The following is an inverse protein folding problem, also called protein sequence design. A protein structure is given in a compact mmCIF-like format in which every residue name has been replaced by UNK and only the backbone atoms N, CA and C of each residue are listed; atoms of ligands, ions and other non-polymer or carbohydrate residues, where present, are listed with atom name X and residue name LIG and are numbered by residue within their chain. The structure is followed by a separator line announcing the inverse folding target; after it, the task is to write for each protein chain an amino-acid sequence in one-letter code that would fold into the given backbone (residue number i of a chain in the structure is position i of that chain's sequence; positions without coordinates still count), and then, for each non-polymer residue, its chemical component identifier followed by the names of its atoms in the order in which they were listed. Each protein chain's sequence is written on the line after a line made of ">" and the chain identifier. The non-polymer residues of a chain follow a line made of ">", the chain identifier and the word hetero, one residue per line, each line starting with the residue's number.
data_IF_809716724273
#
_entry.id   IF_809716724273
#
_cell.length_a   1.000
_cell.length_b   1.000
_cell.length_c   1.000
_cell.angle_alpha   90.00
_cell.angle_beta   90.00
_cell.angle_gamma   90.00
#
_symmetry.space_group_name_H-M   'P 1'
#
loop_
_entity.id
_entity.type
_entity.pdbx_description
1 polymer ?
#
# COMPACT_ATOMS: atom_id res chain seq x y z
N UNK A 1 9.08 10.17 -11.88
CA UNK A 1 7.66 9.19 -10.92
C UNK A 1 6.88 8.93 -11.72
N UNK A 2 6.41 8.27 -11.91
CA UNK A 2 5.35 7.71 -12.90
C UNK A 2 3.80 7.78 -12.45
N UNK A 3 2.92 8.20 -12.44
CA UNK A 3 1.71 8.83 -11.57
C UNK A 3 0.71 7.52 -12.68
N UNK A 4 0.25 6.73 -11.89
CA UNK A 4 -0.76 5.89 -12.18
C UNK A 4 -2.52 6.07 -11.70
N UNK A 5 -3.26 5.80 -12.82
CA UNK A 5 -4.52 5.87 -12.21
C UNK A 5 -4.89 4.53 -11.79
N UNK A 6 -5.18 4.92 -10.31
CA UNK A 6 -5.67 3.77 -9.50
C UNK A 6 -7.47 4.13 -9.26
N UNK A 7 -8.13 2.80 -9.27
CA UNK A 7 -9.68 2.20 -8.83
C UNK A 7 -9.63 1.08 -7.90
N UNK A 8 -9.02 1.67 -6.53
CA UNK A 8 -9.15 0.29 -6.07
C UNK A 8 -9.81 0.70 -4.83
N UNK A 9 -10.98 -0.38 -4.35
CA UNK A 9 -12.20 -0.30 -3.64
C UNK A 9 -11.12 -0.44 -1.99
N UNK A 10 -12.02 0.19 -0.90
CA UNK A 10 -11.94 -0.40 0.12
C UNK A 10 -11.86 -1.69 0.71
N UNK A 11 -10.50 -2.42 0.94
CA UNK A 11 -10.33 -3.99 0.95
C UNK A 11 -9.47 -4.52 1.63
N UNK A 12 -8.97 -5.88 1.67
CA UNK A 12 -7.62 -5.86 2.64
C UNK A 12 -6.16 -5.21 2.29
N UNK A 13 -5.81 -5.44 3.55
CA UNK A 13 -3.88 -4.75 2.67
C UNK A 13 -3.64 -5.31 1.77
N UNK A 14 -3.84 -6.63 1.67
CA UNK A 14 -2.88 -7.70 0.96
C UNK A 14 -3.36 -7.76 -0.38
N UNK A 15 -4.92 -7.57 -0.74
CA UNK A 15 -5.56 -7.46 -1.80
C UNK A 15 -5.13 -5.79 -2.77
N UNK A 16 -4.81 -5.18 -1.84
CA UNK A 16 -4.59 -3.52 -2.10
C UNK A 16 -2.94 -3.35 -2.21
N UNK A 17 -2.18 -4.37 -1.59
CA UNK A 17 -0.85 -4.04 -1.87
C UNK A 17 -0.56 -5.25 -2.96
N UNK A 18 -1.24 -6.30 -3.69
CA UNK A 18 -1.16 -6.81 -4.87
C UNK A 18 -1.12 -6.00 -5.91
N UNK A 19 -2.98 -5.57 -5.76
CA UNK A 19 -2.92 -4.38 -6.80
C UNK A 19 -2.06 -3.51 -7.08
N UNK A 20 -1.54 -3.05 -6.23
CA UNK A 20 -0.61 -1.65 -5.85
C UNK A 20 0.84 -2.37 -7.02
N UNK A 21 1.78 -3.29 -6.41
CA UNK A 21 2.37 -4.06 -6.71
C UNK A 21 2.61 -4.53 -8.52
N UNK A 22 0.93 -5.20 -8.89
CA UNK A 22 1.05 -5.42 -10.41
C UNK A 22 0.56 -3.89 -11.08
N UNK A 23 0.16 -2.89 -11.02
CA UNK A 23 -0.26 -1.93 -11.12
C UNK A 23 1.20 -0.64 -11.60
N UNK A 24 2.35 -0.80 -10.67
CA UNK A 24 3.42 -0.03 -10.82
C UNK A 24 4.84 -0.97 -10.92
N UNK A 25 4.88 -2.13 -10.73
CA UNK A 25 6.32 -3.19 -10.67
C UNK A 25 6.90 -3.06 -9.65
N UNK A 26 6.43 -2.09 -8.61
CA UNK A 26 7.25 -1.79 -7.41
C UNK A 26 7.18 -3.18 -6.54
N UNK A 27 8.26 -3.76 -6.01
CA UNK A 27 7.48 -4.38 -4.34
C UNK A 27 7.31 -4.51 -2.97
N UNK A 28 6.52 -4.79 -3.04
CA UNK A 28 5.55 -4.36 -1.56
C UNK A 28 5.68 -5.13 -0.33
N UNK A 29 7.22 -4.88 0.48
CA UNK A 29 7.63 -6.31 1.78
C UNK A 29 6.39 -6.18 2.63
N UNK A 30 5.92 -6.31 3.24
CA UNK A 30 4.65 -7.02 3.85
C UNK A 30 5.22 -8.21 4.89
N UNK A 31 4.72 -8.63 5.88
CA UNK A 31 4.69 -9.78 6.55
C UNK A 31 2.68 -9.54 6.80
N UNK A 32 2.30 -10.35 5.64
CA UNK A 32 1.03 -10.89 5.41
C UNK A 32 0.16 -11.57 6.45
N UNK A 33 0.95 -12.23 7.49
CA UNK A 33 0.24 -12.80 8.50
C UNK A 33 -0.19 -11.89 9.43
N UNK A 34 0.63 -10.85 9.68
CA UNK A 34 0.58 -9.89 10.37
C UNK A 34 -0.25 -8.22 10.02
N UNK A 35 -0.36 -7.80 8.31
CA UNK A 35 -0.58 -7.12 8.27
C UNK A 35 -1.48 -7.33 6.61
N UNK A 36 -2.36 -8.83 6.39
CA UNK A 36 -2.71 -8.67 4.82
C UNK A 36 -4.11 -8.21 5.47
N UNK A 37 -4.75 -9.12 6.48
CA UNK A 37 -6.31 -8.51 7.06
C UNK A 37 -6.60 -7.45 7.32
N UNK A 38 -5.96 -6.68 7.55
CA UNK A 38 -6.04 -4.89 7.90
C UNK A 38 -6.86 -4.39 6.63
N UNK A 39 -8.01 -3.83 7.18
CA UNK A 39 -8.60 -3.28 6.26
C UNK A 39 -7.81 -1.67 6.13
N UNK A 40 -8.21 -1.37 4.84
CA UNK A 40 -7.59 -0.37 4.47
C UNK A 40 -8.34 0.21 3.72
N UNK A 41 -7.95 2.07 3.57
CA UNK A 41 -8.76 2.31 2.53
C UNK A 41 -8.86 2.31 1.69
N UNK A 42 -9.82 2.80 0.12
CA UNK A 42 -9.96 2.98 -1.13
C UNK A 42 -9.08 4.20 -1.30
N UNK A 43 -8.57 3.54 -2.64
CA UNK A 43 -7.38 4.38 -3.23
C UNK A 43 -7.84 4.38 -4.73
N UNK A 44 -8.13 5.69 -4.74
CA UNK A 44 -8.53 6.72 -6.72
C UNK A 44 -8.19 7.52 -6.63
N UNK A 45 -7.88 7.55 -8.09
CA UNK A 45 -7.17 9.01 -8.78
C UNK A 45 -5.60 8.46 -9.30
N UNK A 46 -5.17 9.32 -10.08
CA UNK A 46 -3.94 9.04 -10.51
C UNK A 46 -2.63 10.18 -9.32
N UNK A 47 -1.98 9.05 -8.83
CA UNK A 47 -0.72 9.14 -7.99
C UNK A 47 0.20 8.53 -8.04
N UNK A 48 1.49 8.75 -7.34
CA UNK A 48 2.14 7.52 -7.12
C UNK A 48 2.46 6.36 -6.48
N UNK A 49 2.79 5.25 -6.56
CA UNK A 49 2.75 4.17 -5.84
C UNK A 49 2.51 5.03 -4.04
N UNK A 50 3.78 5.57 -3.92
CA UNK A 50 3.82 5.91 -2.50
C UNK A 50 2.71 7.09 -1.52
N UNK A 51 2.45 7.89 -2.40
CA UNK A 51 0.94 8.54 -2.23
C UNK A 51 -0.28 7.30 -2.10
N UNK A 52 0.00 6.39 -3.18
CA UNK A 52 -1.23 5.34 -3.13
C UNK A 52 -1.53 4.76 -1.74
N UNK A 53 -0.01 3.61 -1.33
CA UNK A 53 0.10 2.95 -0.01
C UNK A 53 -0.21 3.86 1.17
N UNK A 54 0.29 5.58 1.00
CA UNK A 54 -0.06 6.67 2.02
C UNK A 54 -1.71 6.86 2.24
N UNK A 55 -2.34 6.54 1.46
CA UNK A 55 -3.86 6.97 1.42
C UNK A 55 -4.54 5.80 1.96
N UNK A 56 -3.65 4.55 1.33
CA UNK A 56 -4.90 2.94 1.76
C UNK A 56 -4.59 2.97 2.97
N UNK A 57 -3.33 2.99 3.95
CA UNK A 57 -3.31 2.55 5.65
C UNK A 57 -3.40 4.22 6.39
N UNK A 58 -3.95 4.92 5.70
CA UNK A 58 -4.20 6.27 6.20
C UNK A 58 -5.51 5.47 7.47
N UNK A 59 -4.72 6.17 8.81
CA UNK A 59 -5.91 5.63 9.64
C UNK A 59 -5.99 4.31 10.43
N UNK A 60 -4.85 3.25 10.13
CA UNK A 60 -4.53 1.96 10.09
C UNK A 60 -3.19 1.82 10.81
N UNK A 61 -2.74 0.93 11.83
CA UNK A 61 -1.63 0.86 12.53
C UNK A 61 -0.66 0.64 11.38
N UNK A 62 -0.93 0.65 10.08
CA UNK A 62 -0.03 0.16 9.58
C UNK A 62 0.80 1.38 8.88
N UNK A 63 2.65 1.74 8.99
CA UNK A 63 2.53 2.52 8.45
C UNK A 63 4.08 1.63 7.36
N UNK A 64 4.66 2.60 6.53
CA UNK A 64 5.99 2.80 5.60
C UNK A 64 6.92 2.80 6.39
N UNK A 65 7.76 1.52 6.64
CA UNK A 65 8.99 1.42 7.47
C UNK A 65 10.68 2.19 6.25
N UNK A 66 10.48 1.57 5.32
CA UNK A 66 11.52 1.80 4.15
C UNK A 66 11.11 2.01 2.83
N UNK A 67 11.50 3.21 2.18
CA UNK A 67 11.07 3.67 1.12
C UNK A 67 12.34 3.65 0.39
N UNK A 68 12.21 2.74 -0.67
CA UNK A 68 13.52 2.48 -1.95
C UNK A 68 12.40 2.83 -3.32
N UNK A 69 13.09 3.06 -4.51
CA UNK A 69 12.97 3.62 -5.70
C UNK A 69 12.30 1.90 -6.41
N UNK A 70 12.10 1.32 -6.12
CA UNK A 70 11.48 0.04 -6.54
C UNK A 70 10.67 -1.46 -5.36
N UNK A 71 10.60 -0.92 -4.27
CA UNK A 71 10.80 -1.14 -2.97
C UNK A 71 9.90 -0.26 -1.98
N UNK A 72 8.49 -0.60 -1.56
CA UNK A 72 8.00 -0.38 -0.24
C UNK A 72 8.39 -0.93 0.92
N UNK A 73 8.16 -1.58 1.99
CA UNK A 73 8.44 -1.84 3.25
C UNK A 73 7.23 -1.28 4.15
N UNK A 74 5.85 -2.22 4.71
CA UNK A 74 4.91 -1.75 5.31
C UNK A 74 4.79 -2.86 6.49
N UNK A 75 4.71 -1.97 7.77
CA UNK A 75 4.55 -3.04 8.71
C UNK A 75 3.44 -2.47 9.82
N UNK A 76 3.11 -3.60 10.75
CA UNK A 76 2.42 -2.61 11.39
C UNK A 76 3.28 -1.97 12.75
N UNK A 77 2.99 -0.67 13.02
CA UNK A 77 3.63 0.20 14.28
C UNK A 77 2.20 -0.16 15.44
N UNK A 78 2.62 -0.49 16.78
CA UNK A 78 2.00 -1.15 17.89
C UNK A 78 2.47 0.39 18.42
N UNK A 79 1.76 1.01 18.49
CA UNK A 79 2.12 2.62 19.60
C UNK A 79 1.48 2.12 20.82
#
# INVERSE_FOLDING_TARGET
>A
MTEIPYDIPAQRFDETAQALAHATGCFIETDLAKTGSVKVNAVKGKMSIRDAIRIAIKGTKLQITEEKPDRLKVEIVEE
#
